data_IF_388169741988
#
_entry.id   IF_388169741988
#
_cell.length_a   1.000
_cell.length_b   1.000
_cell.length_c   1.000
_cell.angle_alpha   90.00
_cell.angle_beta   90.00
_cell.angle_gamma   90.00
#
_symmetry.space_group_name_H-M   'P 1'
#
loop_
_entity.id
_entity.type
_entity.pdbx_description
1 polymer ?
#
# COMPACT_ATOMS: atom_id res chain seq x y z
N UNK A 1 19.62 8.69 41.96
CA UNK A 1 19.61 8.75 40.79
C UNK A 1 20.86 9.08 40.04
N UNK A 2 21.18 8.70 38.98
CA UNK A 2 22.76 8.81 38.78
C UNK A 2 22.78 10.34 37.95
N UNK A 3 23.65 11.34 37.82
CA UNK A 3 23.62 12.69 37.39
C UNK A 3 23.43 12.96 36.14
N UNK A 4 24.44 11.89 35.54
CA UNK A 4 24.74 11.54 34.31
C UNK A 4 23.80 10.85 33.01
N UNK A 5 22.73 10.24 34.06
CA UNK A 5 21.76 9.32 33.59
C UNK A 5 20.36 10.84 33.35
N UNK A 6 20.28 11.50 34.12
CA UNK A 6 19.46 12.65 34.32
C UNK A 6 19.98 13.56 33.08
N UNK A 7 20.98 13.96 32.95
CA UNK A 7 22.07 14.88 31.94
C UNK A 7 21.64 14.29 30.55
N UNK A 8 21.79 13.25 30.24
CA UNK A 8 21.12 12.37 28.94
C UNK A 8 20.12 12.38 28.48
N UNK A 9 19.20 12.06 29.35
CA UNK A 9 17.34 12.35 29.08
C UNK A 9 17.26 13.88 28.85
N UNK A 10 17.73 15.12 29.29
CA UNK A 10 18.03 16.49 29.02
C UNK A 10 18.44 16.93 27.55
N UNK A 11 19.57 15.99 26.89
CA UNK A 11 19.90 15.83 25.80
C UNK A 11 19.05 16.15 25.22
N UNK A 12 18.74 14.17 25.29
CA UNK A 12 17.40 13.78 24.67
C UNK A 12 16.17 14.70 24.46
N UNK A 13 16.30 14.99 24.77
CA UNK A 13 14.95 15.76 25.05
C UNK A 13 15.11 17.21 24.47
N UNK A 14 16.26 17.65 24.69
CA UNK A 14 16.23 19.77 24.39
C UNK A 14 17.04 19.28 22.77
N UNK A 15 18.03 18.62 22.61
CA UNK A 15 19.13 18.48 21.42
C UNK A 15 18.29 18.78 20.43
N UNK A 16 18.92 19.70 19.37
CA UNK A 16 18.09 19.66 17.60
C UNK A 16 18.73 18.17 17.33
N UNK A 17 17.97 17.75 16.06
CA UNK A 17 18.37 16.95 15.26
C UNK A 17 19.52 16.36 14.78
N UNK A 18 20.34 17.28 14.83
CA UNK A 18 21.96 17.06 13.99
C UNK A 18 22.72 16.95 15.17
N UNK A 19 22.45 18.07 16.26
CA UNK A 19 23.27 17.62 17.97
C UNK A 19 22.76 16.79 18.35
N UNK A 20 21.82 15.95 18.18
CA UNK A 20 21.58 14.56 18.64
C UNK A 20 22.49 13.43 18.84
N UNK A 21 22.90 12.91 20.25
CA UNK A 21 23.58 11.82 19.71
C UNK A 21 23.44 10.74 19.38
N UNK A 22 21.93 10.38 19.26
CA UNK A 22 21.46 9.56 18.29
C UNK A 22 21.64 9.48 16.80
N UNK A 23 21.91 10.81 16.24
CA UNK A 23 22.32 10.89 14.96
C UNK A 23 23.75 10.51 14.19
N UNK A 24 24.90 10.33 15.73
CA UNK A 24 26.36 10.36 15.46
C UNK A 24 26.92 9.56 14.80
N UNK A 25 26.32 7.87 14.95
CA UNK A 25 26.02 6.89 14.29
C UNK A 25 25.66 6.26 13.07
N UNK A 26 26.43 5.79 12.05
CA UNK A 26 25.82 5.01 10.92
C UNK A 26 24.19 4.26 11.22
N UNK A 27 23.30 3.81 10.53
CA UNK A 27 22.48 3.14 10.81
C UNK A 27 22.72 1.78 10.91
N UNK A 28 22.26 1.44 11.64
CA UNK A 28 21.79 -0.35 11.74
C UNK A 28 21.22 -0.93 9.97
N UNK A 29 22.42 -2.14 9.74
CA UNK A 29 21.77 -2.59 8.67
C UNK A 29 22.01 -4.20 8.72
N UNK A 30 22.42 -4.49 9.87
CA UNK A 30 22.40 -6.37 10.09
C UNK A 30 22.00 -6.75 11.13
N UNK A 31 21.40 -5.79 11.81
CA UNK A 31 20.52 -6.89 13.54
C UNK A 31 19.57 -5.75 13.42
N UNK A 32 18.33 -6.51 14.17
CA UNK A 32 17.24 -5.58 14.73
C UNK A 32 18.09 -4.41 15.87
N UNK A 33 17.59 -3.43 16.08
CA UNK A 33 18.01 -2.30 16.77
C UNK A 33 17.22 -2.77 18.18
N UNK A 34 18.50 -2.79 19.21
CA UNK A 34 17.62 -3.17 20.36
C UNK A 34 16.72 -2.03 21.24
N UNK A 35 17.13 -0.51 20.91
CA UNK A 35 16.95 0.73 21.38
C UNK A 35 16.58 1.20 20.52
N UNK A 36 14.47 2.16 21.02
CA UNK A 36 14.14 2.95 20.29
C UNK A 36 15.50 4.12 20.04
N UNK A 37 14.64 5.26 19.00
CA UNK A 37 14.82 6.25 18.40
C UNK A 37 14.10 7.11 18.53
N UNK A 38 14.30 8.53 18.70
CA UNK A 38 13.56 10.07 18.22
C UNK A 38 13.14 10.01 17.40
N UNK A 39 11.85 10.10 16.61
CA UNK A 39 11.19 9.73 15.62
C UNK A 39 11.63 10.94 14.58
N UNK A 40 11.78 12.20 14.83
CA UNK A 40 12.76 12.94 13.51
C UNK A 40 13.57 12.71 13.68
N UNK A 41 14.84 12.43 14.26
CA UNK A 41 15.81 11.71 14.08
C UNK A 41 16.24 10.37 12.76
N UNK A 42 15.30 9.65 13.34
CA UNK A 42 14.84 8.05 12.83
C UNK A 42 14.78 8.64 10.80
N UNK A 43 13.36 9.75 10.91
CA UNK A 43 12.82 10.39 9.71
C UNK A 43 13.99 11.11 8.60
N UNK A 44 15.02 11.83 9.84
CA UNK A 44 15.84 12.37 8.65
C UNK A 44 17.38 11.86 8.25
N UNK A 45 17.58 10.54 9.06
CA UNK A 45 18.42 9.77 8.46
C UNK A 45 18.09 8.87 7.43
N UNK A 46 16.81 8.68 7.31
CA UNK A 46 16.23 7.89 5.88
C UNK A 46 15.95 9.12 4.90
N UNK A 47 15.31 10.24 5.08
CA UNK A 47 15.06 11.32 4.05
C UNK A 47 16.58 11.58 3.78
N UNK A 48 17.55 11.69 4.31
CA UNK A 48 19.02 11.85 3.51
C UNK A 48 19.78 10.95 3.01
N UNK A 49 19.25 9.70 3.69
CA UNK A 49 20.16 8.43 2.81
C UNK A 49 19.15 8.37 1.19
N UNK A 50 17.88 8.96 0.70
CA UNK A 50 17.10 8.88 -0.18
C UNK A 50 17.70 9.90 -1.28
N UNK A 51 18.31 11.25 -0.75
CA UNK A 51 18.88 11.91 -1.60
C UNK A 51 20.16 11.24 -2.41
N UNK A 52 20.54 9.95 -2.20
CA UNK A 52 21.10 9.50 -3.00
C UNK A 52 21.08 8.59 -4.60
N UNK A 53 19.80 8.64 -4.29
CA UNK A 53 18.86 8.07 -5.28
C UNK A 53 18.67 9.36 -6.48
N UNK A 54 18.62 8.85 -7.76
CA UNK A 54 18.98 10.11 -8.89
C UNK A 54 17.44 10.73 -8.96
N UNK A 55 17.45 11.84 -9.70
CA UNK A 55 16.55 12.36 -9.82
C UNK A 55 15.12 11.55 -10.50
N UNK A 56 14.15 11.20 -10.45
CA UNK A 56 13.00 10.27 -11.22
C UNK A 56 12.63 11.59 -12.35
N UNK A 57 12.64 12.75 -12.67
CA UNK A 57 12.48 12.80 -13.47
C UNK A 57 13.26 13.46 -14.53
N UNK A 58 14.69 13.42 -14.74
CA UNK A 58 15.61 13.02 -15.22
C UNK A 58 16.02 11.48 -15.76
N UNK A 59 15.23 10.23 -15.37
CA UNK A 59 15.46 9.26 -15.60
C UNK A 59 14.67 8.74 -16.87
N UNK A 60 15.05 8.61 -17.89
CA UNK A 60 14.26 8.31 -18.91
C UNK A 60 14.79 7.23 -19.07
N UNK A 61 14.81 6.25 -18.51
CA UNK A 61 15.33 4.67 -18.69
C UNK A 61 13.76 4.07 -18.46
N UNK A 62 12.93 4.87 -17.55
CA UNK A 62 11.85 3.95 -17.03
C UNK A 62 10.62 4.46 -17.95
N UNK A 63 9.73 3.19 -17.58
CA UNK A 63 8.40 3.20 -18.42
C UNK A 63 7.53 4.31 -17.47
N UNK A 64 7.54 4.26 -16.12
CA UNK A 64 6.76 4.39 -15.15
C UNK A 64 6.70 5.97 -14.82
N UNK A 65 5.43 6.21 -14.31
CA UNK A 65 5.37 7.34 -14.10
C UNK A 65 6.03 8.06 -13.16
N UNK A 66 6.32 9.65 -13.56
CA UNK A 66 7.02 10.09 -12.08
C UNK A 66 6.85 11.75 -11.91
N UNK A 67 5.62 11.54 -12.41
CA UNK A 67 5.13 12.91 -12.38
C UNK A 67 3.45 12.43 -11.62
N UNK A 68 2.86 12.52 -10.68
CA UNK A 68 1.34 12.77 -10.19
C UNK A 68 0.81 13.98 -10.24
N UNK A 69 -0.29 14.81 -10.16
CA UNK A 69 -0.82 15.65 -9.72
C UNK A 69 -1.36 16.00 -8.32
N UNK A 70 -1.58 17.07 -7.75
CA UNK A 70 -1.60 17.28 -6.58
C UNK A 70 -3.16 16.37 -6.03
N UNK A 71 -3.98 16.30 -6.56
CA UNK A 71 -4.87 15.10 -6.26
C UNK A 71 -4.87 14.00 -5.88
N UNK A 72 -4.09 13.75 -7.08
CA UNK A 72 -3.57 12.08 -6.61
C UNK A 72 -3.05 11.87 -5.42
N UNK A 73 -2.01 13.04 -5.14
CA UNK A 73 -1.11 12.81 -3.98
C UNK A 73 -2.46 13.22 -2.78
N UNK A 74 -3.12 13.77 -2.79
CA UNK A 74 -4.13 13.77 -1.88
C UNK A 74 -5.13 12.54 -1.92
N UNK A 75 -5.28 12.11 -2.64
CA UNK A 75 -6.34 10.67 -3.45
C UNK A 75 -5.19 9.61 -2.78
N UNK A 76 -3.94 9.45 -2.72
CA UNK A 76 -3.38 8.27 -2.15
C UNK A 76 -2.91 8.53 -0.88
N UNK A 77 -2.64 9.68 -0.17
CA UNK A 77 -2.65 9.54 1.38
C UNK A 77 -4.15 9.33 1.80
N UNK A 78 -5.12 9.83 1.41
CA UNK A 78 -6.60 9.32 2.31
C UNK A 78 -7.14 8.05 1.62
N UNK A 79 -5.98 7.24 1.09
CA UNK A 79 -6.49 5.67 1.08
C UNK A 79 -5.19 5.00 1.15
N UNK A 80 -4.37 5.76 1.86
CA UNK A 80 -3.31 5.15 2.69
C UNK A 80 -3.46 4.01 3.68
N UNK A 81 -4.75 3.37 4.09
CA UNK A 81 -5.01 2.88 5.46
C UNK A 81 -6.18 1.42 4.64
N UNK A 82 -6.56 2.33 3.45
CA UNK A 82 -7.31 1.20 2.77
C UNK A 82 -7.22 -0.20 2.33
N UNK A 83 -7.92 -1.18 2.95
CA UNK A 83 -7.38 -2.89 2.61
C UNK A 83 -8.47 -2.78 0.58
N UNK A 84 -7.64 -2.93 -0.27
CA UNK A 84 -8.10 -3.45 -1.74
C UNK A 84 -9.01 -4.61 -1.66
N UNK A 85 -8.47 -5.63 -1.11
CA UNK A 85 -8.79 -7.14 -0.55
C UNK A 85 -10.33 -7.04 0.09
N UNK A 86 -10.48 -5.98 0.95
CA UNK A 86 -11.48 -5.97 2.29
C UNK A 86 -12.70 -5.05 1.52
N UNK A 87 -13.55 -5.88 0.66
CA UNK A 87 -14.37 -5.50 0.24
C UNK A 87 -15.93 -4.86 0.76
N UNK A 88 -16.13 -5.25 1.99
CA UNK A 88 -16.67 -5.45 3.10
C UNK A 88 -16.98 -4.30 4.04
N UNK A 89 -15.61 -3.80 4.18
CA UNK A 89 -14.84 -2.61 5.42
C UNK A 89 -14.77 -1.61 3.92
N UNK A 90 -14.50 -1.71 2.66
CA UNK A 90 -14.30 -0.51 1.39
C UNK A 90 -15.00 -0.70 0.34
N UNK A 91 -16.77 -0.27 0.17
CA UNK A 91 -17.16 -0.83 -0.57
C UNK A 91 -17.83 0.43 -1.47
N UNK A 92 -17.45 1.16 -1.32
CA UNK A 92 -17.04 2.55 -2.48
C UNK A 92 -15.72 2.44 -3.11
N UNK A 93 -14.56 1.84 -2.40
CA UNK A 93 -13.61 1.64 -3.34
C UNK A 93 -13.58 0.27 -4.40
N UNK A 94 -14.34 -0.93 -3.62
CA UNK A 94 -14.14 -2.02 -4.47
C UNK A 94 -15.90 -1.39 -5.99
N UNK A 95 -16.50 -0.80 -5.47
CA UNK A 95 -17.32 -0.09 -6.80
C UNK A 95 -15.96 0.89 -7.69
N UNK A 96 -15.21 1.52 -6.80
CA UNK A 96 -14.31 2.39 -8.07
C UNK A 96 -13.22 1.13 -8.79
N UNK A 97 -12.84 0.48 -8.03
CA UNK A 97 -12.18 -0.99 -8.91
C UNK A 97 -12.84 -1.57 -10.33
N UNK A 98 -14.45 -1.65 -9.66
CA UNK A 98 -15.41 -2.77 -10.83
C UNK A 98 -15.59 -1.26 -11.99
N UNK A 99 -15.72 -0.03 -11.78
CA UNK A 99 -16.01 0.96 -12.71
C UNK A 99 -14.58 1.20 -13.66
N UNK A 100 -13.26 1.01 -12.86
CA UNK A 100 -11.73 0.63 -13.90
C UNK A 100 -12.47 -0.65 -14.49
N UNK A 101 -12.26 -1.66 -13.95
CA UNK A 101 -12.49 -2.77 -15.34
C UNK A 101 -12.98 -2.65 -16.30
N UNK A 102 -14.88 -2.18 -16.16
CA UNK A 102 -15.50 -1.51 -16.97
C UNK A 102 -14.93 -1.17 -18.40
N UNK A 103 -14.51 0.38 -18.01
CA UNK A 103 -14.09 1.16 -18.45
C UNK A 103 -12.78 0.65 -19.20
N UNK A 104 -11.66 -0.18 -18.85
CA UNK A 104 -10.58 -0.92 -19.68
C UNK A 104 -10.88 -1.86 -20.35
N UNK A 105 -12.33 -2.96 -20.14
CA UNK A 105 -12.87 -3.45 -21.04
C UNK A 105 -13.46 -2.82 -22.46
N UNK A 106 -14.18 -1.79 -21.97
CA UNK A 106 -15.08 -1.01 -22.72
C UNK A 106 -13.75 -0.50 -24.05
N UNK A 107 -12.67 -0.05 -23.54
CA UNK A 107 -11.57 0.88 -24.15
C UNK A 107 -10.88 -0.42 -25.29
N UNK A 108 -10.73 -1.70 -24.84
CA UNK A 108 -10.33 -2.62 -25.75
C UNK A 108 -11.28 -3.24 -26.43
N UNK A 109 -12.79 -2.71 -26.63
CA UNK A 109 -13.52 -3.09 -27.27
C UNK A 109 -13.93 -4.88 -27.12
N UNK A 110 -14.12 -5.25 -25.50
CA UNK A 110 -14.48 -6.28 -24.86
C UNK A 110 -15.76 -6.80 -24.92
N UNK A 111 -15.95 -7.82 -25.74
CA UNK A 111 -17.29 -8.33 -26.40
C UNK A 111 -18.70 -8.17 -24.91
N UNK A 112 -19.76 -7.76 -25.46
CA UNK A 112 -21.00 -7.38 -23.84
C UNK A 112 -20.93 -8.50 -23.51
N UNK A 113 -21.06 -8.62 -22.16
CA UNK A 113 -22.18 -9.70 -21.95
C UNK A 113 -23.30 -10.32 -22.17
N UNK A 114 -23.23 -11.34 -23.14
CA UNK A 114 -24.69 -12.46 -23.61
C UNK A 114 -25.77 -11.99 -22.11
N UNK A 115 -26.56 -11.45 -22.36
CA UNK A 115 -27.89 -11.39 -21.34
C UNK A 115 -28.27 -13.02 -21.03
N UNK A 116 -27.84 -13.08 -19.74
CA UNK A 116 -28.17 -14.62 -19.09
C UNK A 116 -29.44 -14.07 -19.16
N UNK A 117 -30.26 -15.39 -19.53
CA UNK A 117 -31.70 -15.12 -19.18
C UNK A 117 -31.89 -16.40 -17.68
N UNK A 118 -31.32 -16.56 -17.28
CA UNK A 118 -31.32 -17.35 -15.50
C UNK A 118 -31.20 -16.93 -14.48
N UNK A 119 -32.84 -16.88 -14.33
CA UNK A 119 -33.47 -16.60 -12.73
C UNK A 119 -32.15 -17.17 -11.59
N UNK A 120 -31.21 -15.90 -11.00
CA UNK A 120 -30.78 -16.06 -9.36
C UNK A 120 -31.39 -15.24 -8.52
N UNK A 121 -31.45 -16.14 -7.28
CA UNK A 121 -32.48 -15.38 -6.12
C UNK A 121 -30.83 -14.17 -5.39
N UNK A 122 -31.65 -13.34 -4.53
CA UNK A 122 -30.87 -12.06 -4.50
C UNK A 122 -29.47 -12.07 -3.35
N UNK A 123 -29.21 -13.15 -3.09
CA UNK A 123 -28.15 -13.52 -2.05
C UNK A 123 -26.48 -13.60 -2.12
N UNK A 124 -26.27 -12.85 -3.77
CA UNK A 124 -24.73 -13.60 -4.32
C UNK A 124 -24.15 -12.03 -4.61
N UNK A 125 -24.26 -10.93 -3.73
CA UNK A 125 -23.32 -9.98 -4.08
C UNK A 125 -21.82 -10.38 -3.85
N UNK A 126 -21.90 -11.05 -3.12
CA UNK A 126 -20.51 -11.39 -2.65
C UNK A 126 -19.55 -12.34 -3.55
N UNK A 127 -20.28 -12.47 -4.60
CA UNK A 127 -18.90 -13.58 -5.81
C UNK A 127 -19.05 -12.68 -7.46
N UNK A 128 -19.95 -11.78 -6.93
CA UNK A 128 -20.39 -11.06 -8.63
C UNK A 128 -19.11 -10.27 -9.28
N UNK A 129 -17.92 -9.89 -8.02
CA UNK A 129 -16.30 -9.13 -8.32
C UNK A 129 -15.20 -10.31 -8.44
N UNK A 130 -15.34 -11.28 -8.09
CA UNK A 130 -14.27 -12.32 -8.45
C UNK A 130 -15.03 -13.16 -9.86
N UNK A 131 -15.71 -13.24 -10.49
CA UNK A 131 -15.52 -13.91 -11.48
C UNK A 131 -16.26 -13.67 -12.34
N UNK A 132 -15.56 -12.59 -12.99
CA UNK A 132 -16.08 -11.81 -14.53
C UNK A 132 -15.15 -12.32 -15.49
N UNK A 133 -15.58 -13.29 -15.88
CA UNK A 133 -15.31 -14.46 -17.32
C UNK A 133 -13.95 -15.16 -17.05
N UNK A 134 -14.43 -16.50 -16.62
CA UNK A 134 -13.88 -17.64 -17.53
C UNK A 134 -14.45 -18.95 -18.22
N UNK A 135 -14.70 -18.37 -19.39
CA UNK A 135 -15.63 -19.78 -20.23
C UNK A 135 -14.85 -20.87 -20.04
N UNK A 136 -16.10 -21.68 -19.59
CA UNK A 136 -16.22 -23.12 -18.81
C UNK A 136 -14.63 -23.83 -18.84
N UNK A 137 -13.83 -24.33 -17.83
CA UNK A 137 -13.27 -25.02 -17.21
C UNK A 137 -12.91 -25.24 -15.46
N UNK A 138 -13.40 -24.55 -14.85
CA UNK A 138 -12.72 -24.58 -13.22
C UNK A 138 -13.83 -24.76 -12.52
N UNK A 139 -14.49 -26.06 -12.64
CA UNK A 139 -15.10 -27.04 -11.96
C UNK A 139 -14.21 -27.97 -10.86
N UNK A 140 -13.15 -27.47 -10.59
CA UNK A 140 -12.41 -28.87 -10.37
C UNK A 140 -11.06 -28.07 -9.42
N UNK A 141 -11.15 -27.06 -9.05
CA UNK A 141 -10.14 -26.32 -7.75
C UNK A 141 -10.95 -26.04 -6.19
N UNK A 142 -12.54 -25.72 -6.29
CA UNK A 142 -12.96 -25.85 -5.34
C UNK A 142 -13.32 -27.07 -4.33
N UNK A 143 -13.11 -28.21 -4.88
CA UNK A 143 -13.26 -29.57 -4.02
C UNK A 143 -12.12 -29.87 -3.27
N UNK A 144 -10.93 -29.53 -3.14
CA UNK A 144 -10.00 -29.88 -2.52
C UNK A 144 -9.48 -28.89 -1.18
N UNK A 145 -10.48 -28.15 -0.75
CA UNK A 145 -10.23 -27.16 0.44
C UNK A 145 -10.93 -27.40 1.81
N UNK A 146 -12.16 -28.30 1.56
CA UNK A 146 -13.39 -28.15 2.06
C UNK A 146 -14.12 -29.28 2.57
N UNK A 147 -12.82 -30.61 2.75
CA UNK A 147 -13.46 -31.71 3.29
C UNK A 147 -12.46 -32.57 3.82
N UNK A 148 -11.79 -32.13 5.28
CA UNK A 148 -11.85 -32.89 6.44
C UNK A 148 -11.54 -32.32 7.59
N UNK A 149 -12.02 -32.95 8.63
CA UNK A 149 -12.40 -32.49 10.17
C UNK A 149 -11.39 -31.59 10.49
#
# INVERSE_FOLDING_TARGET
MDQKLLTDFRSELLDSRFGAKAISTIAESKRFPLHEMRDDVAFQIINDELYLDGNARQNLATFCQTWDDENVHKLMDLSINKNWIDKEEYPQSAAIDLRCVNMVADLWHAPAPKKWSGRWHQHHWFFRGLYARRDGDEMALAQAYGSRR
#
